data_IF_105612825605
#
_entry.id   IF_105612825605
#
_cell.length_a   1.000
_cell.length_b   1.000
_cell.length_c   1.000
_cell.angle_alpha   90.00
_cell.angle_beta   90.00
_cell.angle_gamma   90.00
#
_symmetry.space_group_name_H-M   'P 1'
#
loop_
_entity.id
_entity.type
_entity.pdbx_description
1 polymer ?
#
# COMPACT_ATOMS: atom_id res chain seq x y z
N UNK A 1 13.58 46.76 27.28
CA UNK A 1 13.09 45.74 26.32
C UNK A 1 14.07 44.44 27.58
N UNK A 2 13.39 43.92 28.39
CA UNK A 2 13.18 42.46 29.33
C UNK A 2 13.02 41.53 28.32
N UNK A 3 14.61 40.41 28.35
CA UNK A 3 14.22 39.13 27.71
C UNK A 3 13.59 38.19 28.67
N UNK A 4 12.54 37.87 28.57
CA UNK A 4 11.61 36.96 29.11
C UNK A 4 12.65 35.45 29.14
N UNK A 5 13.02 35.04 30.06
CA UNK A 5 13.37 33.84 30.42
C UNK A 5 12.48 32.74 30.02
N UNK A 6 12.57 32.17 29.03
CA UNK A 6 11.86 31.59 27.96
C UNK A 6 12.66 29.71 29.20
N UNK A 7 11.62 29.15 29.97
CA UNK A 7 12.46 27.88 30.00
C UNK A 7 12.86 27.03 29.23
N UNK A 8 13.91 26.10 29.55
CA UNK A 8 14.83 24.80 28.52
C UNK A 8 13.55 24.00 28.28
N UNK A 9 12.31 24.34 28.23
CA UNK A 9 11.48 22.82 28.08
C UNK A 9 10.88 23.34 26.48
N UNK A 10 11.11 24.38 25.87
CA UNK A 10 10.86 24.30 24.22
C UNK A 10 11.07 22.85 23.89
N UNK A 11 10.15 22.16 23.64
CA UNK A 11 10.27 20.88 23.31
C UNK A 11 11.33 20.44 21.46
N UNK A 12 12.63 19.96 22.44
CA UNK A 12 13.67 19.89 21.27
C UNK A 12 13.12 18.99 20.06
N UNK A 13 13.39 19.11 19.02
CA UNK A 13 13.09 18.71 17.97
C UNK A 13 13.88 17.41 17.58
N UNK A 14 12.95 16.38 18.05
CA UNK A 14 13.94 14.74 18.07
C UNK A 14 13.42 13.84 17.23
N UNK A 15 13.65 14.60 15.43
CA UNK A 15 13.44 13.72 14.48
C UNK A 15 14.81 12.84 14.86
N UNK A 16 14.03 11.40 14.24
CA UNK A 16 15.58 10.18 13.75
C UNK A 16 15.56 9.49 15.59
N UNK A 17 15.51 10.09 16.99
CA UNK A 17 15.54 9.96 17.95
C UNK A 17 15.32 8.51 18.21
N UNK A 18 15.78 7.85 18.72
CA UNK A 18 15.89 6.07 19.10
C UNK A 18 14.56 6.53 19.74
N UNK A 19 13.33 5.42 19.08
CA UNK A 19 12.02 5.41 19.88
C UNK A 19 11.83 3.40 20.12
N UNK A 20 12.19 3.64 21.71
CA UNK A 20 12.25 2.59 22.12
C UNK A 20 10.74 0.95 21.81
N UNK A 21 10.16 1.28 21.91
CA UNK A 21 8.87 1.72 21.13
C UNK A 21 8.32 1.32 20.22
N UNK A 22 9.53 2.17 19.29
CA UNK A 22 8.99 1.89 17.31
C UNK A 22 9.85 0.50 17.11
N UNK A 23 11.46 0.56 17.84
CA UNK A 23 12.47 -0.05 17.90
C UNK A 23 11.60 -1.77 18.41
N UNK A 24 10.80 -1.89 19.51
CA UNK A 24 9.95 -3.07 19.74
C UNK A 24 9.19 -3.52 18.73
N UNK A 25 8.11 -2.38 18.01
CA UNK A 25 7.37 -2.67 17.28
C UNK A 25 7.82 -3.16 16.06
N UNK A 26 8.83 -2.97 15.12
CA UNK A 26 9.39 -3.10 14.05
C UNK A 26 9.90 -4.48 14.15
N UNK A 27 10.77 -4.90 15.44
CA UNK A 27 10.64 -6.54 15.90
C UNK A 27 9.54 -7.93 15.53
N UNK A 28 8.09 -6.85 15.58
CA UNK A 28 7.28 -7.51 15.84
C UNK A 28 6.47 -7.46 13.93
N UNK A 29 7.14 -7.31 13.39
CA UNK A 29 6.16 -6.88 11.58
C UNK A 29 6.53 -8.29 10.83
N UNK A 30 5.39 -8.09 10.39
CA UNK A 30 5.27 -9.42 9.51
C UNK A 30 6.47 -9.49 8.24
N UNK A 31 7.25 -8.73 7.91
CA UNK A 31 8.83 -8.84 7.76
C UNK A 31 9.35 -9.40 8.29
N UNK A 32 9.95 -8.88 9.63
CA UNK A 32 10.43 -9.63 10.29
C UNK A 32 10.30 -11.00 11.23
N UNK A 33 8.93 -11.27 11.09
CA UNK A 33 8.40 -12.56 11.15
C UNK A 33 9.05 -13.08 10.05
N UNK A 34 8.84 -12.79 8.80
CA UNK A 34 9.63 -13.63 7.15
C UNK A 34 10.91 -14.09 7.55
N UNK A 35 11.79 -12.88 7.99
CA UNK A 35 13.00 -13.00 7.89
C UNK A 35 13.61 -14.29 9.09
N UNK A 36 13.05 -14.37 10.28
CA UNK A 36 13.17 -15.04 11.15
C UNK A 36 12.69 -16.72 10.49
N UNK A 37 11.29 -16.80 9.56
CA UNK A 37 11.22 -18.06 8.98
C UNK A 37 13.04 -18.50 7.91
N UNK A 38 12.81 -17.71 7.50
CA UNK A 38 14.32 -17.49 6.34
C UNK A 38 15.50 -18.10 7.02
N UNK A 39 15.76 -17.34 8.45
CA UNK A 39 16.73 -17.87 8.99
C UNK A 39 16.96 -19.07 9.54
N UNK A 40 15.74 -19.55 9.71
CA UNK A 40 15.82 -20.90 9.64
C UNK A 40 15.96 -22.02 8.81
N UNK A 41 16.26 -21.67 7.17
CA UNK A 41 16.42 -22.49 6.25
C UNK A 41 18.10 -23.06 5.89
N UNK A 42 18.44 -24.50 5.66
CA UNK A 42 19.43 -24.82 5.40
C UNK A 42 20.30 -24.16 4.07
N UNK A 43 21.29 -23.47 4.19
CA UNK A 43 21.52 -23.37 3.08
C UNK A 43 22.75 -23.48 1.99
N UNK A 44 22.82 -25.14 2.09
CA UNK A 44 23.29 -25.94 1.19
C UNK A 44 21.97 -26.55 0.54
N UNK A 45 20.50 -25.85 1.17
CA UNK A 45 19.58 -26.72 0.21
C UNK A 45 19.40 -26.17 -1.28
N UNK A 46 19.32 -26.63 -2.35
CA UNK A 46 19.11 -25.91 -3.47
C UNK A 46 17.54 -25.19 -4.34
N UNK A 47 16.56 -25.78 -2.96
CA UNK A 47 15.56 -25.89 -3.80
C UNK A 47 15.27 -24.12 -3.65
N UNK A 48 14.10 -23.77 -4.21
CA UNK A 48 14.09 -22.65 -3.95
C UNK A 48 12.67 -21.92 -2.90
N UNK A 49 13.18 -20.84 -2.59
CA UNK A 49 12.29 -20.59 -1.07
C UNK A 49 11.66 -19.99 -2.09
N UNK A 50 10.18 -19.86 -1.42
CA UNK A 50 8.49 -19.38 -1.34
C UNK A 50 8.58 -18.05 -1.03
N UNK A 51 8.76 -16.95 -2.20
CA UNK A 51 7.82 -15.80 -0.95
C UNK A 51 7.10 -15.72 -0.50
N UNK A 52 7.10 -15.43 0.98
CA UNK A 52 5.75 -15.61 2.00
C UNK A 52 5.07 -13.88 2.64
N UNK A 53 6.12 -12.70 2.12
CA UNK A 53 6.03 -11.13 2.47
C UNK A 53 5.36 -10.63 1.35
N UNK A 54 5.19 -11.23 0.22
CA UNK A 54 5.39 -9.63 -1.40
C UNK A 54 3.99 -9.40 -1.60
N UNK A 55 3.48 -8.21 -0.90
CA UNK A 55 2.34 -7.74 -1.03
C UNK A 55 1.99 -7.13 -2.81
N UNK A 56 2.99 -7.26 -3.40
CA UNK A 56 2.62 -6.66 -4.70
C UNK A 56 2.66 -8.10 -5.58
N UNK A 57 1.12 -8.30 -5.94
CA UNK A 57 1.33 -9.45 -6.87
C UNK A 57 1.94 -9.11 -8.08
N UNK A 58 2.50 -8.46 -8.47
CA UNK A 58 3.04 -7.84 -10.04
C UNK A 58 4.60 -8.70 -10.11
N UNK A 59 4.65 -9.46 -8.66
CA UNK A 59 6.01 -10.08 -8.86
C UNK A 59 6.14 -11.56 -9.35
N UNK A 60 4.64 -11.65 -9.57
CA UNK A 60 4.56 -13.01 -10.10
C UNK A 60 4.02 -13.49 -11.63
N UNK A 61 4.43 -14.04 -12.39
CA UNK A 61 4.68 -13.93 -14.50
C UNK A 61 3.22 -13.47 -14.53
N UNK A 62 2.26 -15.09 -13.67
CA UNK A 62 0.73 -15.26 -13.68
C UNK A 62 -0.23 -13.53 -13.38
N UNK A 63 0.20 -12.91 -12.53
CA UNK A 63 -0.57 -11.73 -12.59
C UNK A 63 -0.10 -10.22 -13.06
N UNK A 64 -1.03 -10.19 -14.39
CA UNK A 64 -0.97 -9.04 -14.94
C UNK A 64 -2.09 -8.10 -15.16
N UNK A 65 -1.55 -6.96 -15.49
CA UNK A 65 -3.00 -6.51 -15.58
C UNK A 65 -3.62 -6.85 -17.07
N UNK A 66 -5.24 -6.41 -17.11
CA UNK A 66 -5.80 -7.41 -17.70
C UNK A 66 -5.42 -6.51 -19.61
N UNK A 67 -5.70 -7.14 -20.56
CA UNK A 67 -4.90 -6.21 -21.88
C UNK A 67 -5.95 -5.02 -22.38
N UNK A 68 -7.25 -4.98 -22.08
CA UNK A 68 -7.86 -4.03 -21.95
C UNK A 68 -7.77 -2.24 -21.16
N UNK A 69 -7.20 -3.08 -19.96
CA UNK A 69 -6.72 -1.58 -19.01
C UNK A 69 -5.55 -1.13 -19.18
N UNK A 70 -4.55 -2.54 -20.07
CA UNK A 70 -3.23 -1.51 -20.33
C UNK A 70 -3.49 -1.07 -21.95
N UNK A 71 -4.48 -1.34 -23.02
CA UNK A 71 -5.30 -0.60 -23.80
C UNK A 71 -6.08 0.94 -23.45
N UNK A 72 -6.87 1.05 -22.48
CA UNK A 72 -6.91 2.11 -22.26
C UNK A 72 -6.23 3.19 -21.32
N UNK A 73 -4.86 2.86 -21.04
CA UNK A 73 -3.99 4.13 -20.79
C UNK A 73 -2.92 4.56 -21.85
N UNK A 74 -2.89 3.39 -22.87
CA UNK A 74 -2.26 3.78 -24.01
C UNK A 74 -3.04 4.72 -24.64
N UNK A 75 -4.81 4.90 -24.56
CA UNK A 75 -5.54 5.25 -25.83
C UNK A 75 -6.02 6.93 -24.60
N UNK A 76 -5.52 7.00 -23.47
CA UNK A 76 -5.67 8.07 -22.59
C UNK A 76 -4.49 8.47 -22.95
N UNK A 77 -3.38 8.10 -23.10
CA UNK A 77 -2.46 8.57 -22.85
C UNK A 77 -2.14 9.38 -24.50
N UNK A 78 -2.75 8.20 -25.54
CA UNK A 78 -2.62 9.24 -27.17
C UNK A 78 -3.15 10.17 -27.30
N UNK A 79 -4.42 10.31 -26.45
CA UNK A 79 -5.85 11.12 -27.27
C UNK A 79 -5.03 12.75 -26.44
N UNK A 80 -4.22 12.99 -25.12
CA UNK A 80 -3.58 13.96 -24.76
C UNK A 80 -4.98 14.66 -23.83
N UNK A 81 -6.31 14.22 -23.23
CA UNK A 81 -7.43 14.73 -23.22
C UNK A 81 -6.98 14.95 -21.27
N UNK A 82 -6.36 13.93 -21.21
CA UNK A 82 -6.08 13.28 -19.76
C UNK A 82 -5.45 14.21 -19.26
N UNK A 83 -4.19 14.98 -19.76
CA UNK A 83 -2.17 15.76 -19.41
C UNK A 83 -2.85 16.55 -18.32
N UNK A 84 -4.06 17.41 -17.61
CA UNK A 84 -3.82 18.59 -17.18
C UNK A 84 -4.51 17.83 -15.48
N UNK A 85 -4.31 18.71 -14.39
CA UNK A 85 -4.80 18.16 -13.07
C UNK A 85 -6.60 17.62 -13.37
N UNK A 86 -6.85 16.76 -12.77
CA UNK A 86 -7.81 16.33 -11.98
C UNK A 86 -8.34 17.25 -10.97
N UNK A 87 -9.88 17.21 -10.91
CA UNK A 87 -10.55 18.16 -8.98
C UNK A 87 -9.75 16.83 -8.04
N UNK A 88 -9.86 17.87 -7.28
CA UNK A 88 -9.35 17.22 -6.01
C UNK A 88 -10.05 15.89 -5.71
N UNK A 89 -11.63 15.60 -5.95
CA UNK A 89 -12.47 14.56 -5.87
C UNK A 89 -12.07 13.39 -6.76
N UNK A 90 -11.62 13.78 -7.72
CA UNK A 90 -11.04 12.98 -9.33
C UNK A 90 -12.11 13.67 -10.10
N UNK A 91 -11.61 12.84 -11.48
CA UNK A 91 -12.51 12.56 -12.26
C UNK A 91 -14.16 12.07 -12.41
N UNK A 92 -14.98 12.91 -12.48
CA UNK A 92 -16.26 12.81 -11.98
C UNK A 92 -17.12 11.47 -12.91
N UNK A 93 -16.67 11.28 -14.35
CA UNK A 93 -16.78 9.92 -14.85
C UNK A 93 -16.32 8.88 -14.28
N UNK A 94 -14.69 8.61 -13.80
CA UNK A 94 -14.01 7.59 -13.34
C UNK A 94 -14.76 7.19 -11.67
N UNK A 95 -14.86 8.35 -11.60
CA UNK A 95 -15.87 8.24 -9.95
C UNK A 95 -17.05 7.44 -9.85
N UNK A 96 -17.79 7.78 -10.52
CA UNK A 96 -18.97 7.21 -10.97
C UNK A 96 -18.96 6.00 -11.74
N UNK A 97 -18.08 5.50 -12.66
CA UNK A 97 -18.25 4.06 -13.02
C UNK A 97 -17.52 3.14 -12.00
N UNK A 98 -16.72 3.78 -11.07
CA UNK A 98 -15.86 3.15 -10.14
C UNK A 98 -17.28 2.82 -8.82
N UNK A 99 -18.08 3.63 -8.27
CA UNK A 99 -18.84 3.27 -7.47
C UNK A 99 -20.02 2.53 -8.23
N UNK A 100 -20.72 1.99 -9.76
CA UNK A 100 -20.97 1.38 -10.50
C UNK A 100 -20.52 -0.17 -10.13
N UNK A 101 -19.61 -0.26 -10.46
CA UNK A 101 -18.95 -1.74 -9.99
C UNK A 101 -18.54 -2.31 -8.97
N UNK A 102 -18.35 -1.54 -7.93
CA UNK A 102 -18.71 -2.11 -6.44
C UNK A 102 -19.79 -1.83 -5.99
N UNK A 103 -20.81 -1.18 -6.33
CA UNK A 103 -22.35 -1.85 -5.99
C UNK A 103 -23.02 -2.63 -6.98
N UNK A 104 -22.59 -3.17 -8.10
CA UNK A 104 -22.79 -4.59 -8.72
C UNK A 104 -22.01 -5.71 -8.45
N UNK A 105 -20.45 -5.47 -7.75
CA UNK A 105 -19.98 -6.91 -6.81
C UNK A 105 -20.91 -6.67 -5.35
N UNK A 106 -21.24 -5.59 -4.94
CA UNK A 106 -22.09 -5.83 -3.12
C UNK A 106 -23.37 -6.51 -3.88
N UNK A 107 -24.01 -6.25 -4.87
CA UNK A 107 -25.32 -7.01 -5.16
C UNK A 107 -25.05 -8.17 -5.44
N UNK A 108 -23.89 -9.01 -6.15
CA UNK A 108 -23.69 -10.27 -6.95
C UNK A 108 -23.37 -11.12 -5.44
N UNK A 109 -22.65 -10.50 -4.76
CA UNK A 109 -22.47 -11.74 -2.96
C UNK A 109 -23.53 -11.80 -2.37
N UNK A 110 -24.54 -11.02 -2.57
CA UNK A 110 -25.74 -11.58 -1.93
C UNK A 110 -25.97 -10.78 -0.04
N UNK A 111 -26.97 -11.31 0.22
CA UNK A 111 -27.32 -11.46 1.52
C UNK A 111 -26.79 -12.97 2.19
N UNK A 112 -25.82 -13.19 1.52
CA UNK A 112 -25.23 -14.91 2.33
C UNK A 112 -24.59 -14.20 3.71
N UNK A 113 -23.83 -13.17 3.28
CA UNK A 113 -22.38 -13.05 5.04
C UNK A 113 -23.65 -11.78 6.07
N UNK A 114 -24.78 -12.16 6.46
CA UNK A 114 -24.89 -12.16 7.54
C UNK A 114 -24.48 -13.24 8.85
N UNK A 115 -23.29 -12.85 9.43
CA UNK A 115 -22.58 -13.53 10.06
C UNK A 115 -23.34 -14.21 12.08
N UNK A 116 -23.10 -15.26 11.63
CA UNK A 116 -23.85 -15.81 12.67
C UNK A 116 -22.95 -15.49 13.88
#
# INVERSE_FOLDING_TARGET
MENGGGDASAAAWRFGAANPAMEAARSQSIRALVYRVYACLDRGDARSVAPLGHGDPAAFACFRAAPAATGAVVAAAASGAHNSYAPAAGIAEACRLGTKEVQAQVTYMGPSYQVL
#
